data_IF_105277341701
#
_entry.id   IF_105277341701
#
_cell.length_a   1.000
_cell.length_b   1.000
_cell.length_c   1.000
_cell.angle_alpha   90.00
_cell.angle_beta   90.00
_cell.angle_gamma   90.00
#
_symmetry.space_group_name_H-M   'P 1'
#
loop_
_entity.id
_entity.type
_entity.pdbx_description
1 polymer ?
#
# COMPACT_ATOMS: atom_id res chain seq x y z
N UNK A 1 -38.23 -49.60 10.46
CA UNK A 1 -37.06 -48.57 10.47
C UNK A 1 -37.24 -47.26 10.02
N UNK A 2 -37.16 -46.62 10.67
CA UNK A 2 -37.69 -45.09 10.67
C UNK A 2 -36.36 -44.11 11.12
N UNK A 3 -36.16 -43.01 9.74
CA UNK A 3 -35.03 -42.60 9.84
C UNK A 3 -35.53 -41.62 10.05
N UNK A 4 -35.27 -40.49 10.97
CA UNK A 4 -34.75 -39.47 12.13
C UNK A 4 -34.11 -38.53 10.98
N UNK A 5 -34.29 -37.21 10.13
CA UNK A 5 -33.79 -36.23 9.75
C UNK A 5 -33.75 -35.16 10.92
N UNK A 6 -32.88 -34.90 11.72
CA UNK A 6 -32.61 -33.63 12.76
C UNK A 6 -32.45 -32.64 11.83
N UNK A 7 -32.88 -31.58 11.38
CA UNK A 7 -32.70 -30.72 10.40
C UNK A 7 -32.54 -29.55 11.69
N UNK A 8 -31.13 -29.41 11.65
CA UNK A 8 -30.64 -28.00 12.37
C UNK A 8 -30.94 -26.87 11.79
N UNK A 9 -31.79 -25.79 11.43
CA UNK A 9 -31.97 -24.39 11.80
C UNK A 9 -31.44 -23.87 12.58
N UNK A 10 -30.24 -23.19 11.88
CA UNK A 10 -29.63 -22.42 13.18
C UNK A 10 -29.75 -20.86 12.44
N UNK A 11 -30.55 -19.86 13.33
CA UNK A 11 -30.86 -18.90 13.62
C UNK A 11 -29.97 -17.90 13.74
N UNK A 12 -29.36 -16.99 12.76
CA UNK A 12 -28.30 -16.52 12.74
C UNK A 12 -28.58 -14.69 13.05
N UNK A 13 -29.03 -14.94 14.72
CA UNK A 13 -29.55 -13.33 14.97
C UNK A 13 -28.63 -12.38 14.48
N UNK A 14 -28.38 -11.30 13.73
CA UNK A 14 -27.51 -9.90 13.58
C UNK A 14 -28.34 -9.38 14.74
N UNK A 15 -28.09 -8.87 15.77
CA UNK A 15 -27.51 -7.82 16.24
C UNK A 15 -27.41 -6.52 15.78
N UNK A 16 -28.67 -5.58 15.49
CA UNK A 16 -28.35 -4.28 15.00
C UNK A 16 -27.98 -3.27 15.99
N UNK A 17 -26.85 -3.01 16.05
CA UNK A 17 -25.82 -2.21 16.73
C UNK A 17 -26.44 -0.25 16.14
N UNK A 18 -26.65 0.46 17.38
CA UNK A 18 -27.28 1.35 17.25
C UNK A 18 -26.65 2.38 16.42
N UNK A 19 -27.53 3.04 15.49
CA UNK A 19 -27.06 4.39 14.41
C UNK A 19 -26.14 5.31 15.67
N UNK A 20 -24.75 5.35 15.24
CA UNK A 20 -24.14 6.70 15.87
C UNK A 20 -24.86 7.68 15.13
N UNK A 21 -26.04 8.85 15.25
CA UNK A 21 -25.62 10.19 14.44
C UNK A 21 -24.96 11.01 14.87
N UNK A 22 -24.08 10.99 13.84
CA UNK A 22 -22.78 12.10 13.46
C UNK A 22 -23.96 13.42 13.39
N UNK A 23 -23.32 14.22 14.41
CA UNK A 23 -23.99 15.55 14.14
C UNK A 23 -22.88 15.93 12.75
N UNK A 24 -24.18 16.92 12.13
CA UNK A 24 -23.77 17.75 11.10
C UNK A 24 -22.36 18.34 11.34
N UNK A 25 -21.11 17.78 11.42
CA UNK A 25 -19.42 18.63 11.40
C UNK A 25 -19.13 18.79 9.19
N UNK A 26 -19.47 19.84 8.57
CA UNK A 26 -19.19 20.12 7.40
C UNK A 26 -17.86 19.64 7.14
N UNK A 27 -17.91 18.65 6.59
CA UNK A 27 -16.98 18.13 6.07
C UNK A 27 -16.67 18.81 4.90
N UNK A 28 -15.54 19.79 4.83
CA UNK A 28 -15.02 20.00 4.13
C UNK A 28 -14.02 18.53 3.32
N UNK A 29 -15.36 18.16 2.05
CA UNK A 29 -14.55 16.91 1.36
C UNK A 29 -13.52 17.86 0.68
N UNK A 30 -11.85 17.46 1.49
CA UNK A 30 -10.88 17.94 0.09
C UNK A 30 -10.75 16.26 -0.13
N UNK A 31 -11.51 16.52 -1.36
CA UNK A 31 -10.98 15.41 -2.93
C UNK A 31 -10.11 15.72 -3.48
N UNK A 32 -9.25 15.21 -3.22
CA UNK A 32 -8.00 15.20 -3.99
C UNK A 32 -7.72 14.33 -4.73
N UNK A 33 -8.56 13.93 -5.63
CA UNK A 33 -8.33 13.03 -6.13
C UNK A 33 -7.15 13.53 -7.25
N UNK A 34 -5.92 13.06 -7.22
CA UNK A 34 -5.20 13.04 -8.18
C UNK A 34 -4.82 11.85 -9.06
N UNK A 35 -5.38 11.56 -10.35
CA UNK A 35 -5.06 10.20 -10.95
C UNK A 35 -3.81 10.59 -11.99
N UNK A 36 -2.71 9.77 -11.97
CA UNK A 36 -1.62 9.57 -12.78
C UNK A 36 -1.43 8.66 -13.89
N UNK A 37 -1.55 8.49 -14.79
CA UNK A 37 -0.45 6.89 -15.43
C UNK A 37 0.71 7.16 -15.42
N UNK A 38 1.53 7.66 -14.48
CA UNK A 38 2.70 7.98 -14.36
C UNK A 38 3.34 6.77 -13.20
N UNK A 39 4.11 5.97 -13.63
CA UNK A 39 4.94 5.17 -12.80
C UNK A 39 6.05 5.99 -11.68
N UNK A 40 6.12 5.64 -10.49
CA UNK A 40 6.41 7.04 -9.61
C UNK A 40 8.03 5.93 -9.26
N UNK A 41 9.49 6.56 -9.69
CA UNK A 41 10.40 6.15 -9.28
C UNK A 41 11.32 7.03 -8.12
N UNK A 42 11.58 6.75 -7.06
CA UNK A 42 12.48 7.33 -6.23
C UNK A 42 13.78 7.38 -6.40
N UNK A 43 14.71 7.22 -6.99
CA UNK A 43 15.97 7.02 -6.97
C UNK A 43 17.30 8.31 -5.99
N UNK A 44 18.30 7.59 -6.28
CA UNK A 44 19.50 7.99 -5.03
C UNK A 44 20.24 9.28 -5.99
N UNK A 45 19.53 9.47 -7.41
CA UNK A 45 19.99 10.49 -8.24
C UNK A 45 18.88 11.09 -8.69
N UNK A 46 17.46 11.36 -8.30
CA UNK A 46 16.72 11.94 -8.45
C UNK A 46 14.88 10.94 -8.21
N UNK A 47 13.86 11.72 -9.16
CA UNK A 47 12.67 11.11 -9.14
C UNK A 47 12.55 11.09 -10.58
N UNK A 48 12.23 9.86 -11.16
CA UNK A 48 11.42 9.63 -12.67
C UNK A 48 10.06 9.29 -12.35
N UNK A 49 9.29 9.84 -13.60
CA UNK A 49 8.26 9.47 -13.67
C UNK A 49 7.87 9.10 -15.01
N UNK A 50 7.38 7.59 -15.29
CA UNK A 50 7.51 7.22 -16.31
C UNK A 50 5.94 6.11 -16.81
N UNK A 51 6.35 7.13 -17.88
CA UNK A 51 4.56 5.90 -18.18
C UNK A 51 4.91 5.29 -20.13
N UNK A 52 4.05 3.87 -19.86
CA UNK A 52 3.85 3.71 -21.39
C UNK A 52 3.28 3.77 -22.69
N UNK A 53 2.85 4.87 -22.50
CA UNK A 53 2.07 5.57 -23.62
C UNK A 53 1.52 7.18 -23.30
N UNK A 54 1.57 7.80 -24.88
CA UNK A 54 1.87 9.15 -24.10
C UNK A 54 2.79 10.26 -24.44
N UNK A 55 3.18 11.39 -24.73
CA UNK A 55 3.91 12.10 -24.41
C UNK A 55 3.72 13.14 -23.44
N UNK A 56 4.34 14.02 -22.68
CA UNK A 56 5.82 13.18 -22.67
C UNK A 56 5.76 11.59 -21.63
N UNK A 57 6.56 10.49 -22.21
CA UNK A 57 6.50 9.72 -21.53
C UNK A 57 7.52 9.59 -20.64
N UNK A 58 8.60 10.30 -20.37
CA UNK A 58 9.92 10.57 -19.39
C UNK A 58 9.79 11.60 -18.86
N UNK A 59 9.70 11.77 -17.33
CA UNK A 59 9.85 13.26 -16.32
C UNK A 59 11.03 13.04 -15.53
N UNK A 60 12.19 13.62 -15.72
CA UNK A 60 13.22 13.36 -14.86
C UNK A 60 13.34 14.85 -14.20
N UNK A 61 13.81 14.95 -12.52
CA UNK A 61 13.83 15.90 -12.10
C UNK A 61 14.97 15.89 -10.69
N UNK A 62 15.92 16.55 -10.86
CA UNK A 62 17.19 16.20 -9.72
C UNK A 62 17.67 17.53 -9.56
N UNK A 63 17.86 17.98 -7.78
CA UNK A 63 18.66 19.39 -7.20
C UNK A 63 17.84 20.16 -8.16
N UNK A 64 16.37 20.25 -8.34
CA UNK A 64 15.80 21.16 -9.25
C UNK A 64 15.94 21.62 -10.54
N UNK A 65 16.82 21.01 -11.12
CA UNK A 65 16.54 20.47 -12.64
C UNK A 65 15.21 19.37 -13.03
N UNK A 66 14.94 20.06 -14.11
CA UNK A 66 13.86 19.01 -14.93
C UNK A 66 14.39 18.81 -16.38
N UNK A 67 14.54 17.39 -16.79
CA UNK A 67 14.94 16.77 -17.37
C UNK A 67 12.57 16.21 -17.95
N UNK A 68 12.46 16.48 -19.51
CA UNK A 68 11.63 16.14 -20.48
C UNK A 68 11.92 15.20 -21.33
N UNK A 69 11.61 13.57 -21.38
CA UNK A 69 11.99 12.74 -22.68
C UNK A 69 13.48 13.25 -23.15
N UNK A 70 14.64 13.23 -22.07
CA UNK A 70 15.42 13.21 -22.10
C UNK A 70 16.25 14.58 -22.46
N UNK A 71 15.19 15.19 -22.40
CA UNK A 71 15.52 17.02 -22.71
C UNK A 71 15.70 17.92 -21.33
N UNK A 72 16.75 18.74 -21.01
CA UNK A 72 16.96 19.08 -20.29
C UNK A 72 16.04 20.61 -20.47
N UNK A 73 15.30 21.11 -19.64
CA UNK A 73 14.13 22.29 -19.40
C UNK A 73 14.53 23.34 -18.77
N UNK A 74 14.74 24.75 -19.18
CA UNK A 74 15.01 25.66 -18.19
C UNK A 74 13.88 26.11 -17.70
N UNK A 75 13.99 25.95 -16.24
CA UNK A 75 13.36 26.25 -15.18
C UNK A 75 13.78 27.83 -14.75
N UNK A 76 12.79 28.00 -13.72
CA UNK A 76 12.90 29.56 -13.13
C UNK A 76 14.02 29.47 -11.85
N UNK A 77 14.34 30.25 -11.01
CA UNK A 77 15.40 29.70 -9.85
C UNK A 77 14.25 29.24 -8.88
N UNK A 78 12.89 30.14 -9.25
CA UNK A 78 12.11 30.24 -7.75
C UNK A 78 11.71 28.41 -8.38
N UNK A 79 11.38 27.81 -9.52
CA UNK A 79 10.79 26.83 -9.69
C UNK A 79 11.73 25.53 -9.52
N UNK A 80 13.20 26.03 -10.04
CA UNK A 80 14.25 24.97 -9.42
C UNK A 80 14.19 25.06 -7.33
N UNK A 81 14.01 26.21 -6.62
CA UNK A 81 13.37 25.95 -5.53
C UNK A 81 12.61 25.07 -5.31
N UNK A 82 11.08 24.88 -5.71
CA UNK A 82 10.40 24.24 -5.33
C UNK A 82 10.93 22.55 -6.10
N UNK A 83 11.52 22.25 -7.19
CA UNK A 83 11.66 20.95 -7.21
C UNK A 83 12.35 20.23 -6.50
N UNK A 84 13.60 21.08 -5.51
CA UNK A 84 13.99 20.80 -4.91
C UNK A 84 13.58 19.94 -3.25
N UNK A 85 12.56 21.46 -3.38
CA UNK A 85 11.98 20.87 -1.71
C UNK A 85 10.82 19.67 -2.24
N UNK A 86 10.21 19.58 -3.03
CA UNK A 86 9.29 18.56 -3.65
C UNK A 86 10.11 17.39 -3.71
N UNK A 87 11.62 16.76 -4.28
CA UNK A 87 12.19 16.11 -4.14
C UNK A 87 12.79 15.28 -2.64
N UNK A 88 12.85 16.68 -1.79
CA UNK A 88 13.40 16.39 -0.48
C UNK A 88 12.34 15.78 0.51
N UNK A 89 10.89 16.17 0.19
CA UNK A 89 9.39 15.24 0.80
C UNK A 89 8.94 14.45 0.38
N UNK A 90 9.42 14.26 -0.80
CA UNK A 90 9.03 12.63 -1.25
C UNK A 90 10.08 11.47 -0.70
N UNK A 91 11.53 11.89 -0.68
CA UNK A 91 12.67 11.27 0.04
C UNK A 91 11.81 11.04 1.38
N UNK A 92 11.63 12.22 2.24
CA UNK A 92 11.09 11.72 3.56
C UNK A 92 10.23 10.58 3.58
N UNK A 93 9.40 10.98 2.48
CA UNK A 93 8.35 10.33 3.03
C UNK A 93 8.24 9.05 2.54
N UNK A 94 9.06 8.53 1.89
CA UNK A 94 9.47 7.18 1.42
C UNK A 94 9.65 6.36 2.43
N UNK A 95 10.70 6.42 3.50
CA UNK A 95 10.71 5.49 4.85
C UNK A 95 9.22 5.27 5.95
N UNK A 96 8.85 6.19 6.14
CA UNK A 96 7.63 6.39 6.78
C UNK A 96 6.50 5.61 5.83
N UNK A 97 6.40 5.59 4.68
CA UNK A 97 5.37 4.69 3.34
C UNK A 97 5.90 2.90 4.38
N UNK A 98 7.25 3.02 4.12
CA UNK A 98 7.48 1.70 4.38
C UNK A 98 7.93 1.52 5.57
N UNK A 99 7.55 1.85 6.64
CA UNK A 99 7.29 1.63 7.66
C UNK A 99 5.56 0.89 8.02
N UNK A 100 4.87 2.03 7.23
CA UNK A 100 3.22 1.23 7.25
C UNK A 100 3.42 0.31 6.61
N UNK A 101 3.84 0.19 5.08
CA UNK A 101 3.55 -1.48 4.21
C UNK A 101 4.00 -2.30 5.31
N UNK A 102 5.32 -2.31 6.16
CA UNK A 102 5.60 -3.89 7.34
C UNK A 102 4.43 -3.73 8.22
N UNK A 103 4.05 -2.75 8.50
CA UNK A 103 3.44 -2.96 9.92
C UNK A 103 2.20 -3.27 9.25
N UNK A 104 1.40 -3.40 8.10
CA UNK A 104 0.38 -3.65 7.87
C UNK A 104 0.80 -5.01 6.80
N UNK A 105 1.82 -6.01 6.63
CA UNK A 105 2.06 -7.01 6.68
C UNK A 105 1.97 -8.02 7.99
N UNK A 106 2.58 -6.78 9.42
CA UNK A 106 2.74 -7.89 10.43
C UNK A 106 1.29 -7.96 11.17
N UNK A 107 0.02 -6.87 10.97
CA UNK A 107 -1.18 -7.22 11.38
C UNK A 107 -1.58 -8.27 10.38
N UNK A 108 -1.67 -8.84 9.15
CA UNK A 108 -2.14 -9.35 8.20
C UNK A 108 -1.89 -10.61 8.71
N UNK A 109 -0.33 -10.79 8.61
CA UNK A 109 -0.13 -12.21 9.60
C UNK A 109 -0.53 -12.24 10.60
N UNK A 110 -0.66 -12.15 11.63
CA UNK A 110 -0.82 -11.96 12.74
C UNK A 110 -2.49 -12.54 12.22
N UNK A 111 -3.18 -11.72 12.27
CA UNK A 111 -4.54 -12.14 11.50
C UNK A 111 -4.90 -13.29 11.35
N UNK A 112 -4.08 -13.83 10.06
CA UNK A 112 -4.16 -15.13 9.23
C UNK A 112 -3.70 -15.98 9.66
N UNK A 113 -2.40 -16.11 11.09
CA UNK A 113 -1.96 -17.19 11.84
C UNK A 113 -3.28 -17.67 12.80
N UNK A 114 -3.26 -16.49 13.56
CA UNK A 114 -4.72 -16.72 14.24
C UNK A 114 -6.38 -17.14 13.28
N UNK A 115 -6.15 -16.94 12.00
CA UNK A 115 -7.49 -17.89 11.38
C UNK A 115 -6.79 -19.37 11.24
N UNK A 116 -5.66 -19.78 10.73
CA UNK A 116 -5.11 -20.60 10.70
C UNK A 116 -5.07 -22.12 11.60
N UNK A 117 -4.68 -21.32 13.07
CA UNK A 117 -4.60 -21.79 14.33
C UNK A 117 -6.09 -22.36 14.60
N UNK A 118 -7.39 -21.55 14.20
CA UNK A 118 -8.59 -22.04 14.18
C UNK A 118 -9.34 -22.57 13.57
N UNK A 119 -9.32 -22.80 12.62
CA UNK A 119 -9.68 -23.63 11.29
C UNK A 119 -9.02 -24.65 10.68
N UNK A 120 -7.80 -25.05 11.35
CA UNK A 120 -7.32 -26.14 10.83
C UNK A 120 -7.94 -27.49 11.25
N UNK A 121 -8.17 -28.31 10.49
CA UNK A 121 -8.77 -29.62 10.84
C UNK A 121 -7.55 -30.25 11.94
N UNK A 122 -6.32 -30.31 11.08
CA UNK A 122 -5.46 -31.20 12.18
C UNK A 122 -3.85 -30.49 12.22
N UNK A 123 -3.27 -31.24 12.60
CA UNK A 123 -1.87 -30.80 13.10
C UNK A 123 -0.95 -30.74 12.26
N UNK A 124 -0.92 -31.37 11.39
CA UNK A 124 -0.08 -31.66 10.08
C UNK A 124 -0.38 -30.35 9.14
N UNK A 125 -1.69 -30.20 8.95
CA UNK A 125 -2.20 -29.41 7.91
C UNK A 125 -1.81 -27.63 8.48
N UNK A 126 -2.38 -27.81 9.89
CA UNK A 126 -2.18 -26.51 10.17
C UNK A 126 -0.23 -26.30 10.35
N UNK A 127 0.50 -27.23 10.40
CA UNK A 127 1.87 -27.49 10.34
C UNK A 127 2.66 -26.73 9.04
N UNK A 128 1.98 -27.00 8.06
CA UNK A 128 2.05 -26.64 6.56
C UNK A 128 1.41 -25.73 6.00
N UNK A 129 0.36 -25.45 6.51
CA UNK A 129 -0.22 -23.85 6.37
C UNK A 129 0.16 -22.55 7.13
N UNK A 130 0.67 -22.89 8.15
CA UNK A 130 1.37 -21.80 9.04
C UNK A 130 3.13 -21.66 8.19
N UNK A 131 3.68 -22.74 8.00
CA UNK A 131 5.10 -22.91 6.97
C UNK A 131 4.40 -21.68 6.01
N UNK A 132 3.79 -22.15 4.95
CA UNK A 132 3.50 -21.44 3.81
C UNK A 132 3.10 -19.68 4.23
N UNK A 133 1.94 -19.61 5.16
CA UNK A 133 2.33 -18.25 5.39
C UNK A 133 3.11 -17.77 5.90
N UNK A 134 4.33 -18.25 6.74
CA UNK A 134 5.88 -17.62 7.17
C UNK A 134 6.30 -17.24 5.69
N UNK A 135 6.50 -17.75 4.73
CA UNK A 135 7.21 -17.47 3.80
C UNK A 135 6.74 -16.59 2.78
N UNK A 136 5.56 -16.41 2.77
CA UNK A 136 4.85 -15.32 2.08
C UNK A 136 4.93 -14.04 2.76
N UNK A 137 4.36 -14.03 4.22
CA UNK A 137 4.89 -13.24 5.10
C UNK A 137 6.56 -12.46 5.06
N UNK A 138 7.88 -13.25 4.94
CA UNK A 138 8.75 -13.16 4.49
C UNK A 138 8.90 -12.21 3.00
N UNK A 139 8.61 -12.80 1.68
CA UNK A 139 8.89 -12.73 0.43
C UNK A 139 7.89 -10.83 0.60
N UNK A 140 7.04 -10.72 1.38
CA UNK A 140 6.37 -9.55 1.64
C UNK A 140 7.00 -8.34 2.02
N UNK A 141 8.12 -8.60 3.09
CA UNK A 141 8.83 -7.46 3.69
C UNK A 141 10.31 -7.73 2.77
N UNK A 142 10.66 -8.47 2.09
CA UNK A 142 11.56 -8.22 0.99
C UNK A 142 11.74 -7.97 -0.06
N UNK A 143 10.30 -7.79 -0.20
CA UNK A 143 9.51 -7.41 -1.35
C UNK A 143 9.34 -5.55 -1.11
N UNK A 144 9.08 -5.12 -0.46
CA UNK A 144 8.62 -3.80 0.72
C UNK A 144 10.39 -3.45 0.72
N UNK A 145 11.05 -3.61 1.62
CA UNK A 145 12.57 -3.67 1.31
C UNK A 145 13.22 -3.39 0.10
N UNK A 146 13.21 -3.99 -1.18
CA UNK A 146 13.12 -3.89 -2.26
C UNK A 146 12.81 -2.76 -2.62
N UNK A 147 12.16 -2.61 -3.11
CA UNK A 147 10.96 -1.61 -3.44
C UNK A 147 11.37 -0.26 -2.86
N UNK A 148 11.11 -0.62 -1.76
CA UNK A 148 10.99 1.24 -1.06
C UNK A 148 12.63 1.23 -0.15
N UNK A 149 13.04 0.24 0.08
CA UNK A 149 14.76 0.57 0.84
C UNK A 149 15.73 1.48 -0.21
N UNK A 150 16.13 0.49 -1.33
CA UNK A 150 16.46 1.27 -2.70
C UNK A 150 16.26 2.49 -3.63
N UNK A 151 15.37 3.51 -2.92
CA UNK A 151 15.29 4.70 -3.15
C UNK A 151 15.62 5.70 -2.48
N UNK A 152 16.54 5.55 -1.73
CA UNK A 152 16.87 6.46 -0.79
C UNK A 152 18.20 6.77 -0.62
#
# INVERSE_FOLDING_TARGET
MRRHMLSFATVFALAAAGGVHATDGHSHHLSCSFNSDYDVQVQAHGIAFTRNSGTPSKVFMHDGALQVDGRDVSVSAADAARLRDYEAQVRELVPAVAAIARDGVEVGYSALTTVVATLAENGDERTRLLHELRERHNEALQHIDGTLGHGI
#
